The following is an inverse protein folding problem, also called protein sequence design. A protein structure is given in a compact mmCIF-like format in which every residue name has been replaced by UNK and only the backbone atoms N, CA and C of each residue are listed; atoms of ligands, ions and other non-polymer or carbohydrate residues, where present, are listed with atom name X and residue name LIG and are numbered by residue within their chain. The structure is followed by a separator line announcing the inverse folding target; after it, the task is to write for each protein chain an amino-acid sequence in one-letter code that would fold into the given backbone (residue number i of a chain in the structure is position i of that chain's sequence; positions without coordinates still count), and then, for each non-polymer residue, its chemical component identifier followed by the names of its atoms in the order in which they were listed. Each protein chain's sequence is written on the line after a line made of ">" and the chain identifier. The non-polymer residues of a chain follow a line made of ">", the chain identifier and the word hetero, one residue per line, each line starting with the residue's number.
data_IF_952771436745
#
_entry.id   IF_952771436745
#
_cell.length_a   1.000
_cell.length_b   1.000
_cell.length_c   1.000
_cell.angle_alpha   90.00
_cell.angle_beta   90.00
_cell.angle_gamma   90.00
#
_symmetry.space_group_name_H-M   'P 1'
#
loop_
_entity.id
_entity.type
_entity.pdbx_description
1 polymer ?
#
# COMPACT_ATOMS: atom_id res chain seq x y z
N UNK A 1 -1.34 4.66 30.25
CA UNK A 1 -0.76 3.69 30.49
C UNK A 1 -1.55 2.27 30.93
N UNK A 2 -1.90 1.71 30.78
CA UNK A 2 -2.99 0.54 31.04
C UNK A 2 -2.37 -0.54 31.98
N UNK A 3 -0.88 -0.68 32.08
CA UNK A 3 -0.23 -1.61 33.22
C UNK A 3 0.01 -3.21 33.15
N UNK A 4 -0.50 -3.29 31.95
CA UNK A 4 0.05 -4.36 31.09
C UNK A 4 0.93 -4.68 30.71
N UNK A 5 2.02 -5.79 31.16
CA UNK A 5 3.09 -6.00 30.56
C UNK A 5 3.51 -7.46 29.54
N UNK A 6 3.73 -7.42 28.68
CA UNK A 6 4.05 -6.61 27.66
C UNK A 6 2.71 -5.96 27.01
N UNK A 7 2.52 -4.42 26.63
CA UNK A 7 1.64 -3.76 25.81
C UNK A 7 0.88 -4.70 25.32
N UNK A 8 -0.63 -4.36 24.70
CA UNK A 8 -1.31 -5.41 23.85
C UNK A 8 -0.66 -4.79 23.06
N UNK A 9 -1.48 -6.00 21.51
CA UNK A 9 -0.87 -6.05 20.15
C UNK A 9 -2.01 -5.03 19.64
N UNK A 10 -1.70 -4.11 18.49
CA UNK A 10 -2.50 -3.16 18.18
C UNK A 10 -3.20 -3.18 16.50
N UNK A 11 -4.33 -3.71 16.49
CA UNK A 11 -4.88 -3.59 15.56
C UNK A 11 -5.08 -2.01 14.60
N UNK A 12 -5.68 -2.12 13.58
CA UNK A 12 -6.50 -0.62 13.08
C UNK A 12 -7.57 -0.81 12.22
N UNK A 13 -8.56 -0.14 12.64
CA UNK A 13 -9.22 0.26 11.54
C UNK A 13 -9.30 1.49 10.73
N UNK A 14 -9.85 1.20 10.08
CA UNK A 14 -8.80 2.44 8.92
C UNK A 14 -9.76 3.69 8.46
N UNK A 15 -10.68 4.44 9.65
CA UNK A 15 -11.68 5.69 9.23
C UNK A 15 -11.08 6.76 8.75
N UNK A 16 -10.03 7.09 8.19
CA UNK A 16 -9.48 8.43 7.56
C UNK A 16 -8.73 8.30 6.28
N UNK A 17 -7.93 9.02 5.58
CA UNK A 17 -7.46 9.35 4.26
C UNK A 17 -6.26 8.65 4.60
N UNK A 18 -5.99 8.85 5.48
CA UNK A 18 -4.19 8.43 5.14
C UNK A 18 -4.10 6.73 6.22
N UNK A 19 -4.19 6.10 5.23
CA UNK A 19 -4.73 4.51 5.88
C UNK A 19 -3.35 3.70 5.40
N UNK A 20 -2.00 4.47 5.39
CA UNK A 20 -1.10 3.68 4.74
C UNK A 20 -0.54 2.31 5.38
N UNK A 21 -0.25 2.81 7.05
CA UNK A 21 0.30 1.59 7.77
C UNK A 21 -0.81 0.12 7.81
N UNK A 22 -2.51 1.14 7.60
CA UNK A 22 -3.44 -0.33 7.37
C UNK A 22 -3.60 -0.82 6.04
N UNK A 23 -3.20 -0.26 4.76
CA UNK A 23 -2.73 -0.77 3.84
C UNK A 23 -1.45 -1.62 4.17
N UNK A 24 -0.06 -1.28 4.47
CA UNK A 24 1.12 -2.13 4.61
C UNK A 24 0.16 -3.40 5.57
N UNK A 25 -0.44 -3.61 6.51
CA UNK A 25 -0.99 -4.51 7.62
C UNK A 25 -2.35 -5.51 6.85
N UNK A 26 -2.80 -5.09 5.58
CA UNK A 26 -3.69 -5.73 4.98
C UNK A 26 -5.10 -5.30 5.66
N UNK A 27 -5.12 -4.30 6.39
CA UNK A 27 -6.30 -4.04 6.83
C UNK A 27 -7.60 -3.12 5.76
N UNK A 28 -6.58 -2.57 4.43
CA UNK A 28 -7.29 -1.90 3.28
C UNK A 28 -6.61 -0.32 3.53
N UNK A 29 -7.41 -0.38 2.74
CA UNK A 29 -7.49 1.25 2.12
C UNK A 29 -8.42 2.64 2.49
N UNK A 30 -9.35 1.76 3.25
CA UNK A 30 -10.66 2.19 4.14
C UNK A 30 -11.43 1.09 4.74
N UNK A 31 -12.51 1.34 5.81
CA UNK A 31 -13.48 1.06 5.90
C UNK A 31 -14.65 1.27 5.37
N UNK A 32 -15.84 0.58 4.86
CA UNK A 32 -16.26 0.14 4.24
C UNK A 32 -17.78 -0.51 4.29
N UNK A 33 -17.99 0.05 6.03
CA UNK A 33 -19.26 -0.32 6.80
C UNK A 33 -19.59 -1.69 7.31
N UNK A 34 -18.91 -2.33 7.45
CA UNK A 34 -18.15 -3.75 7.16
C UNK A 34 -18.91 -4.16 8.64
N UNK A 35 -19.58 -5.15 9.21
CA UNK A 35 -19.63 -5.67 10.66
C UNK A 35 -18.38 -5.74 11.31
N UNK A 36 -18.51 -4.98 12.68
CA UNK A 36 -17.26 -4.66 13.56
C UNK A 36 -17.41 -6.21 14.46
N UNK A 37 -18.26 -6.89 14.36
CA UNK A 37 -17.76 -8.48 14.42
C UNK A 37 -16.87 -8.99 13.41
N UNK A 38 -16.98 -9.01 12.43
CA UNK A 38 -16.16 -9.57 11.65
C UNK A 38 -14.66 -8.85 11.65
N UNK A 39 -14.84 -7.76 11.74
CA UNK A 39 -12.97 -6.94 12.30
C UNK A 39 -12.65 -7.69 13.52
N UNK A 40 -13.56 -7.95 14.68
CA UNK A 40 -12.85 -8.17 15.76
C UNK A 40 -12.62 -9.82 15.26
N UNK A 41 -13.44 -10.48 14.68
CA UNK A 41 -12.70 -12.29 14.26
C UNK A 41 -11.49 -11.77 13.85
N UNK A 42 -11.32 -10.63 12.72
CA UNK A 42 -10.33 -10.96 11.84
C UNK A 42 -9.09 -10.42 12.72
N UNK A 43 -9.43 -9.60 14.06
CA UNK A 43 -8.58 -8.89 14.87
C UNK A 43 -7.87 -10.70 15.68
N UNK A 44 -8.91 -11.07 16.13
CA UNK A 44 -8.18 -12.72 16.65
C UNK A 44 -7.70 -13.50 16.26
N UNK A 45 -8.06 -13.39 15.01
CA UNK A 45 -7.48 -14.06 13.79
C UNK A 45 -6.11 -13.87 13.65
N UNK A 46 -5.53 -12.84 13.77
CA UNK A 46 -4.49 -11.67 13.06
C UNK A 46 -3.35 -12.21 13.65
N UNK A 47 -2.11 -12.48 12.74
CA UNK A 47 -0.60 -12.30 12.99
C UNK A 47 -0.33 -11.23 13.36
N UNK A 48 0.38 -11.23 14.86
CA UNK A 48 1.22 -10.77 15.66
C UNK A 48 2.35 -10.23 14.92
N UNK A 49 2.52 -9.00 14.41
CA UNK A 49 4.10 -8.67 13.49
C UNK A 49 4.41 -7.28 14.41
N UNK A 50 5.92 -7.11 14.74
CA UNK A 50 7.01 -6.48 14.93
C UNK A 50 6.75 -4.68 13.70
N UNK A 51 6.51 -3.73 14.28
CA UNK A 51 7.06 -2.58 13.95
C UNK A 51 8.15 -2.03 14.88
N UNK A 52 8.84 -1.85 13.87
CA UNK A 52 10.32 -0.66 14.18
C UNK A 52 9.50 0.74 14.18
N UNK A 53 10.07 1.46 15.17
CA UNK A 53 9.54 3.05 15.53
C UNK A 53 11.35 3.46 15.75
N UNK A 54 10.98 5.18 14.99
CA UNK A 54 12.12 5.97 15.01
C UNK A 54 12.18 6.83 15.29
N UNK A 55 13.25 7.50 16.32
CA UNK A 55 13.54 8.29 16.89
C UNK A 55 13.75 9.91 15.97
N UNK A 56 13.32 10.79 16.14
CA UNK A 56 13.83 11.79 15.18
C UNK A 56 13.80 13.34 16.50
N UNK A 57 15.35 13.41 16.10
CA UNK A 57 15.59 14.80 16.98
C UNK A 57 15.86 15.98 15.93
N UNK A 58 15.88 16.79 16.89
CA UNK A 58 15.88 18.40 15.92
C UNK A 58 16.49 18.97 16.99
N UNK A 59 17.61 19.70 16.26
CA UNK A 59 18.86 21.08 16.69
C UNK A 59 19.43 21.86 15.80
N UNK A 60 19.09 23.25 16.11
CA UNK A 60 19.22 24.35 15.67
C UNK A 60 20.37 24.26 14.77
N UNK A 61 20.63 24.73 13.31
CA UNK A 61 21.85 24.86 12.23
C UNK A 61 22.72 25.40 13.08
N UNK A 62 24.31 25.30 13.15
CA UNK A 62 25.41 25.92 14.34
C UNK A 62 25.51 27.51 13.50
N UNK A 63 25.02 27.47 12.19
CA UNK A 63 25.09 28.55 11.22
C UNK A 63 23.54 29.63 12.29
N UNK A 64 22.71 29.23 12.18
CA UNK A 64 21.26 29.97 12.98
C UNK A 64 21.80 30.42 14.45
N UNK A 65 22.79 29.58 14.98
CA UNK A 65 22.99 29.36 16.47
C UNK A 65 23.92 30.79 16.88
N UNK A 66 24.83 31.09 16.23
CA UNK A 66 25.76 32.23 16.37
C UNK A 66 24.75 33.66 15.91
N UNK A 67 23.71 33.68 14.92
CA UNK A 67 23.17 34.76 14.58
C UNK A 67 22.17 35.04 15.78
N UNK A 68 21.89 33.82 17.16
CA UNK A 68 21.18 34.66 18.13
C UNK A 68 21.83 34.59 19.58
N UNK A 69 22.99 35.21 19.54
CA UNK A 69 23.99 35.30 20.76
C UNK A 69 24.13 36.74 20.74
N UNK A 70 22.85 37.60 20.01
CA UNK A 70 22.48 39.17 20.82
C UNK A 70 21.79 38.76 22.25
N UNK A 71 22.49 39.79 23.57
CA UNK A 71 22.57 39.90 24.83
C UNK A 71 21.38 39.89 25.36
N UNK A 72 19.99 39.37 25.11
CA UNK A 72 18.63 40.03 25.42
C UNK A 72 17.53 38.80 25.53
N UNK A 73 18.02 37.45 25.46
CA UNK A 73 16.89 36.19 25.74
C UNK A 73 17.15 35.72 27.17
N UNK A 74 16.22 36.37 28.31
CA UNK A 74 15.38 35.05 28.91
C UNK A 74 13.92 35.18 28.72
N UNK A 75 13.54 35.01 27.55
CA UNK A 75 12.11 35.26 27.09
C UNK A 75 11.73 34.79 25.54
N UNK A 76 12.79 34.05 24.94
CA UNK A 76 12.38 33.49 23.41
C UNK A 76 12.31 32.13 23.71
N UNK A 77 10.92 32.10 23.07
CA UNK A 77 10.49 30.81 23.53
C UNK A 77 11.72 29.63 23.08
N UNK A 78 12.05 28.18 23.11
CA UNK A 78 12.83 27.00 23.09
C UNK A 78 12.27 26.91 21.63
N UNK A 79 13.35 26.99 20.71
CA UNK A 79 13.26 26.40 18.81
C UNK A 79 12.16 25.96 18.44
N UNK A 80 11.22 26.76 18.13
CA UNK A 80 9.82 26.38 17.54
C UNK A 80 9.74 24.93 16.88
N UNK A 81 9.97 23.60 17.50
CA UNK A 81 10.55 22.64 17.41
C UNK A 81 9.18 21.76 16.82
N UNK A 82 8.98 20.44 16.15
CA UNK A 82 7.68 19.78 15.82
C UNK A 82 7.51 18.91 17.03
N UNK A 83 5.99 19.04 17.44
CA UNK A 83 5.86 18.48 18.74
C UNK A 83 6.05 16.84 18.40
N UNK A 84 6.33 16.20 17.50
CA UNK A 84 6.78 14.89 17.07
C UNK A 84 8.02 14.67 17.36
N UNK A 85 8.69 14.12 17.97
CA UNK A 85 9.71 12.80 17.92
C UNK A 85 10.17 11.53 17.52
N UNK A 86 9.15 11.21 16.83
CA UNK A 86 8.79 9.56 17.05
C UNK A 86 7.98 9.40 15.17
N UNK A 87 8.62 9.02 14.51
CA UNK A 87 7.67 8.52 13.75
C UNK A 87 7.58 6.74 13.63
N UNK A 88 6.29 6.33 12.83
CA UNK A 88 5.67 4.55 13.28
C UNK A 88 5.94 4.65 11.28
N UNK A 89 5.62 5.18 10.54
CA UNK A 89 5.19 4.71 9.28
C UNK A 89 6.45 5.76 8.17
N UNK A 90 6.43 6.94 8.39
CA UNK A 90 7.60 7.72 7.43
C UNK A 90 7.77 9.05 7.93
N UNK A 91 8.71 9.56 7.80
CA UNK A 91 9.01 11.19 7.74
C UNK A 91 9.28 11.63 6.25
N UNK A 92 9.40 12.75 5.86
CA UNK A 92 9.65 13.72 4.86
C UNK A 92 9.95 14.50 4.51
N UNK A 93 10.60 15.52 3.76
CA UNK A 93 11.11 16.57 3.65
C UNK A 93 10.42 17.16 1.71
N UNK A 94 10.28 18.35 1.64
CA UNK A 94 10.36 19.36 0.34
C UNK A 94 9.18 19.11 -0.02
N UNK A 95 8.93 18.96 -1.37
CA UNK A 95 7.12 19.18 -2.30
C UNK A 95 6.31 18.12 -1.16
N UNK A 96 6.50 17.21 -0.95
CA UNK A 96 5.81 16.14 -0.25
C UNK A 96 5.38 16.45 0.85
N UNK A 97 6.41 17.04 2.10
CA UNK A 97 5.45 17.82 3.16
C UNK A 97 4.99 18.84 2.89
N UNK A 98 5.22 19.64 1.37
CA UNK A 98 4.97 21.10 1.20
C UNK A 98 3.27 20.95 1.07
N UNK A 99 2.61 19.60 0.24
CA UNK A 99 1.60 19.39 -0.02
C UNK A 99 0.60 18.92 1.24
N UNK A 100 1.42 18.45 2.13
CA UNK A 100 1.00 18.11 3.40
C UNK A 100 0.75 19.39 4.12
N UNK A 101 1.45 20.26 4.09
CA UNK A 101 1.44 21.87 5.01
C UNK A 101 0.22 22.23 4.43
N UNK A 102 0.55 22.71 3.38
CA UNK A 102 -0.80 23.30 2.34
C UNK A 102 -1.77 22.41 2.67
N UNK A 103 -2.20 21.03 2.59
CA UNK A 103 -3.22 20.69 3.20
C UNK A 103 -4.06 20.90 4.40
N UNK A 104 -2.60 20.37 5.52
CA UNK A 104 -2.96 21.15 6.74
C UNK A 104 -3.57 22.80 6.89
N UNK A 105 -2.96 23.88 6.47
CA UNK A 105 -2.95 25.15 6.56
C UNK A 105 -4.74 25.73 5.83
N UNK A 106 -4.87 24.89 4.67
CA UNK A 106 -6.02 24.90 4.27
C UNK A 106 -7.44 24.66 5.04
N UNK A 107 -7.31 23.13 5.64
CA UNK A 107 -8.34 22.39 6.62
C UNK A 107 -8.48 23.51 8.02
N UNK A 108 -7.32 23.81 8.58
CA UNK A 108 -7.45 24.88 9.63
C UNK A 108 -8.22 26.10 9.47
N UNK A 109 -8.38 27.06 8.05
CA UNK A 109 -9.00 27.87 7.07
C UNK A 109 -10.23 27.51 7.24
N UNK A 110 -10.49 26.12 6.39
CA UNK A 110 -11.81 25.73 5.99
C UNK A 110 -12.20 24.60 6.11
N UNK A 111 -12.84 24.51 7.93
CA UNK A 111 -12.68 23.02 8.47
C UNK A 111 -13.96 21.91 7.48
N UNK A 112 -15.02 22.90 7.16
CA UNK A 112 -16.10 22.65 6.52
C UNK A 112 -16.05 22.17 4.76
N UNK A 113 -14.78 22.33 4.51
CA UNK A 113 -14.66 21.86 2.73
C UNK A 113 -13.88 20.46 3.52
N UNK A 114 -13.59 20.10 4.79
CA UNK A 114 -11.99 18.85 4.67
C UNK A 114 -13.16 17.79 5.52
N UNK A 115 -14.57 17.62 5.30
CA UNK A 115 -15.34 16.98 6.02
C UNK A 115 -15.25 15.51 5.54
N UNK A 116 -15.14 14.89 3.92
CA UNK A 116 -15.39 13.88 3.07
C UNK A 116 -13.83 13.63 2.92
N UNK A 117 -13.99 12.34 3.20
CA UNK A 117 -12.54 11.63 2.94
C UNK A 117 -12.26 11.75 0.72
N UNK A 118 -13.57 11.51 -0.21
CA UNK A 118 -13.52 11.63 -1.27
C UNK A 118 -12.88 12.96 -1.50
N UNK A 119 -13.21 14.34 -0.69
CA UNK A 119 -12.98 15.49 -1.06
C UNK A 119 -11.30 15.55 -0.75
N UNK A 120 -11.29 15.40 0.60
CA UNK A 120 -9.99 15.43 1.43
C UNK A 120 -8.88 14.22 0.03
N UNK A 121 -9.03 13.56 -0.70
CA UNK A 121 -8.26 12.61 -1.73
C UNK A 121 -8.39 13.65 -2.76
N UNK A 122 -9.08 14.42 -3.16
CA UNK A 122 -8.97 14.88 -4.50
C UNK A 122 -8.26 16.25 -4.28
N UNK A 123 -8.62 16.89 -3.00
CA UNK A 123 -7.48 18.13 -2.34
C UNK A 123 -5.93 17.21 -2.93
N UNK A 124 -5.35 16.25 -2.12
CA UNK A 124 -3.93 15.14 -2.25
C UNK A 124 -3.77 15.34 -4.00
N UNK A 125 -5.03 14.72 -4.56
CA UNK A 125 -4.74 14.67 -6.49
C UNK A 125 -4.40 15.84 -7.36
N UNK A 126 -5.17 17.12 -6.47
CA UNK A 126 -5.11 18.38 -7.43
C UNK A 126 -3.45 18.82 -6.89
N UNK A 127 -3.38 19.05 -5.55
CA UNK A 127 -1.87 19.67 -5.16
C UNK A 127 -1.14 19.19 -5.45
N UNK A 128 -0.63 17.48 -5.32
CA UNK A 128 0.25 17.00 -5.72
C UNK A 128 0.52 16.76 -6.95
N UNK A 129 -0.54 17.45 -7.68
CA UNK A 129 -0.21 17.49 -9.36
C UNK A 129 0.17 18.94 -9.82
N UNK A 130 0.20 19.76 -8.68
CA UNK A 130 0.41 21.17 -8.81
C UNK A 130 2.26 21.45 -9.54
N UNK A 131 2.13 21.25 -10.59
CA UNK A 131 3.64 21.92 -10.65
C UNK A 131 4.10 23.02 -10.16
N UNK A 132 3.88 24.22 -9.74
CA UNK A 132 3.82 25.37 -8.92
C UNK A 132 4.66 25.06 -7.68
N UNK A 133 4.18 23.61 -6.61
CA UNK A 133 4.63 23.38 -5.40
C UNK A 133 6.10 22.87 -5.99
N UNK A 134 6.11 21.87 -6.89
CA UNK A 134 7.34 20.87 -7.12
C UNK A 134 8.34 22.04 -8.02
N UNK A 135 8.18 23.15 -8.38
CA UNK A 135 9.16 24.29 -8.73
C UNK A 135 9.45 25.01 -7.76
N UNK A 136 8.56 25.41 -7.02
CA UNK A 136 9.26 25.73 -5.86
C UNK A 136 10.48 25.22 -4.88
N UNK A 137 10.29 23.77 -5.07
CA UNK A 137 11.53 22.72 -4.50
C UNK A 137 12.53 22.20 -5.20
N UNK A 138 12.41 22.76 -6.51
CA UNK A 138 13.26 21.71 -7.65
C UNK A 138 15.06 22.01 -7.03
N UNK A 139 15.21 23.09 -6.38
CA UNK A 139 16.62 23.29 -6.02
C UNK A 139 16.54 22.82 -4.71
N UNK A 140 15.96 21.98 -3.52
CA UNK A 140 15.74 21.17 -2.35
C UNK A 140 17.46 20.77 -2.15
N UNK A 141 17.62 19.85 -3.41
CA UNK A 141 18.81 19.49 -3.37
C UNK A 141 20.30 20.23 -2.57
N UNK A 142 20.18 21.45 -2.97
CA UNK A 142 20.97 22.19 -2.63
C UNK A 142 21.06 22.60 -1.60
N UNK A 143 20.40 22.49 -0.60
CA UNK A 143 19.70 22.94 1.10
C UNK A 143 19.64 22.32 1.29
N UNK A 144 20.11 21.05 1.34
CA UNK A 144 20.40 19.73 2.39
C UNK A 144 21.61 19.09 2.14
N UNK A 145 22.18 18.13 3.18
CA UNK A 145 22.78 17.75 3.66
C UNK A 145 22.02 16.15 4.14
N UNK A 146 22.55 15.07 3.47
CA UNK A 146 22.42 13.36 4.30
C UNK A 146 23.70 12.80 4.48
N UNK A 147 23.70 12.25 5.36
CA UNK A 147 24.62 11.22 5.76
C UNK A 147 23.76 9.74 6.53
N UNK A 148 24.01 8.73 5.61
CA UNK A 148 23.23 7.21 6.53
C UNK A 148 24.32 6.54 6.88
N UNK A 149 24.47 5.96 7.73
CA UNK A 149 25.14 5.23 8.10
C UNK A 149 26.62 5.61 8.33
N UNK A 150 27.12 6.50 8.25
CA UNK A 150 28.69 7.64 8.31
C UNK A 150 28.87 7.32 6.54
N UNK A 151 27.62 7.55 5.49
CA UNK A 151 28.02 7.76 4.43
C UNK A 151 26.90 8.73 3.73
N UNK A 152 28.20 9.06 3.29
CA UNK A 152 27.39 11.03 2.76
C UNK A 152 27.08 10.77 1.36
N UNK A 153 25.30 10.92 1.35
CA UNK A 153 24.93 10.91 -0.36
C UNK A 153 24.27 12.23 -0.45
N UNK A 154 24.84 13.47 -0.19
CA UNK A 154 24.80 14.85 -0.57
C UNK A 154 24.80 14.72 -1.69
N UNK A 155 25.84 14.45 -2.53
CA UNK A 155 26.00 14.80 -3.54
C UNK A 155 25.13 14.08 -4.71
N UNK A 156 24.87 12.81 -4.34
CA UNK A 156 23.83 12.00 -4.85
C UNK A 156 22.89 12.62 -5.01
N UNK A 157 22.21 13.32 -3.93
CA UNK A 157 20.82 13.97 -3.99
C UNK A 157 20.53 15.18 -4.90
N UNK A 158 21.92 16.40 -4.93
CA UNK A 158 21.76 17.23 -5.83
C UNK A 158 21.80 16.79 -7.42
N UNK A 159 22.53 15.23 -7.75
CA UNK A 159 22.87 14.79 -9.32
C UNK A 159 21.29 14.59 -9.24
N UNK A 160 20.58 13.50 -8.37
CA UNK A 160 19.13 13.75 -8.77
C UNK A 160 18.14 14.93 -9.15
N UNK A 161 18.53 16.02 -8.40
CA UNK A 161 17.66 17.05 -8.41
C UNK A 161 16.34 16.83 -7.31
N UNK A 162 16.94 16.03 -6.63
CA UNK A 162 15.78 15.39 -5.25
C UNK A 162 14.95 16.78 -5.25
N UNK A 163 13.66 16.73 -5.68
CA UNK A 163 12.30 17.49 -4.90
C UNK A 163 11.50 17.11 -3.44
N UNK A 164 11.85 16.25 -3.19
CA UNK A 164 11.53 15.47 -1.72
C UNK A 164 12.47 14.37 -1.70
N UNK A 165 12.85 14.15 -0.06
CA UNK A 165 13.28 13.07 0.53
C UNK A 165 12.71 12.58 1.51
N UNK A 166 12.45 10.82 2.02
CA UNK A 166 11.78 10.38 1.96
C UNK A 166 12.27 8.94 2.89
N UNK A 167 11.99 9.14 4.41
CA UNK A 167 12.84 8.29 5.13
C UNK A 167 11.42 6.98 5.51
N UNK A 168 11.35 5.83 4.56
CA UNK A 168 10.01 4.81 5.04
C UNK A 168 10.73 3.29 5.79
N UNK A 169 9.65 3.47 6.60
CA UNK A 169 9.60 2.46 7.87
C UNK A 169 8.57 1.47 7.24
N UNK A 170 7.38 1.83 6.27
CA UNK A 170 5.83 1.00 5.62
C UNK A 170 6.54 0.99 4.25
N UNK A 171 5.37 -0.10 3.54
CA UNK A 171 6.14 -0.55 2.29
C UNK A 171 4.82 0.52 1.49
N UNK A 172 3.77 1.42 2.04
CA UNK A 172 2.99 1.94 1.74
C UNK A 172 3.26 3.55 2.15
N UNK A 173 2.69 4.05 1.23
CA UNK A 173 2.95 5.94 1.38
C UNK A 173 2.25 6.66 0.57
N UNK A 174 1.51 8.08 0.24
CA UNK A 174 0.67 8.61 0.05
C UNK A 174 -0.43 8.23 -0.79
N UNK A 175 -1.41 7.46 -0.10
CA UNK A 175 -2.28 6.77 -0.24
C UNK A 175 -2.47 5.57 -1.46
N UNK A 176 -1.25 4.57 -1.11
CA UNK A 176 -0.68 3.41 -1.33
C UNK A 176 0.08 3.35 -2.01
N UNK A 177 1.17 4.52 -2.73
CA UNK A 177 1.82 3.96 -3.55
C UNK A 177 3.34 3.19 -2.74
N UNK A 178 4.34 2.67 -3.80
CA UNK A 178 5.19 2.08 -3.06
C UNK A 178 6.83 2.69 -3.78
N UNK A 179 6.99 3.76 -3.16
CA UNK A 179 8.20 4.54 -3.43
C UNK A 179 9.93 3.57 -3.20
N UNK A 180 9.99 2.72 -2.69
CA UNK A 180 10.81 1.75 -2.92
C UNK A 180 10.53 0.61 -3.38
N UNK A 181 9.23 0.22 -3.86
CA UNK A 181 8.96 -0.63 -4.99
C UNK A 181 9.65 -2.10 -4.42
N UNK A 182 10.09 -3.08 -5.43
CA UNK A 182 10.57 -3.75 -5.20
C UNK A 182 11.68 -4.69 -6.33
N UNK A 183 13.11 -4.10 -5.41
CA UNK A 183 14.27 -3.93 -6.05
C UNK A 183 14.49 -5.47 -6.72
N UNK A 184 15.79 -5.78 -7.67
CA UNK A 184 16.06 -6.55 -8.25
C UNK A 184 17.68 -7.15 -7.39
N UNK A 185 17.31 -8.54 -7.50
CA UNK A 185 18.45 -9.00 -7.00
C UNK A 185 20.18 -8.51 -7.05
N UNK A 186 19.94 -7.93 -8.42
CA UNK A 186 21.15 -7.17 -8.93
C UNK A 186 21.44 -5.76 -8.27
N UNK A 187 20.48 -4.88 -7.52
CA UNK A 187 20.74 -3.22 -7.38
C UNK A 187 21.15 -3.54 -6.07
N UNK A 188 21.79 -4.77 -4.90
CA UNK A 188 21.78 -4.47 -3.74
C UNK A 188 21.29 -3.82 -2.47
N UNK A 189 19.71 -4.26 -2.92
CA UNK A 189 18.61 -3.42 -2.10
C UNK A 189 17.90 -5.07 -1.63
N UNK A 190 17.41 -5.16 -0.18
CA UNK A 190 16.39 -5.74 0.35
C UNK A 190 14.87 -4.85 0.29
N UNK A 191 14.12 -6.26 0.05
CA UNK A 191 12.81 -5.99 -0.09
C UNK A 191 12.48 -4.98 1.34
N UNK A 192 11.75 -3.98 1.23
CA UNK A 192 11.39 -2.88 2.58
C UNK A 192 10.81 -4.16 3.27
N UNK A 193 10.74 -3.69 4.49
CA UNK A 193 9.97 -4.18 5.51
C UNK A 193 10.07 -3.64 6.82
N UNK A 194 8.94 -3.36 7.64
CA UNK A 194 8.51 -2.61 9.23
C UNK A 194 9.07 -3.09 10.49
N UNK A 195 10.06 -4.30 10.11
CA UNK A 195 10.46 -5.17 11.13
C UNK A 195 11.69 -5.71 10.94
N UNK A 196 12.78 -5.01 10.72
CA UNK A 196 13.96 -5.05 10.10
C UNK A 196 15.23 -4.57 10.54
N UNK A 197 14.77 -3.21 11.18
CA UNK A 197 15.27 -2.19 12.52
C UNK A 197 16.41 -1.52 11.52
N UNK A 198 15.82 -1.40 10.02
CA UNK A 198 16.23 -0.57 9.03
C UNK A 198 15.26 0.81 8.38
N UNK A 199 15.35 1.73 7.79
CA UNK A 199 14.45 2.95 7.02
C UNK A 199 15.03 2.98 5.70
N UNK A 200 14.23 2.73 4.87
CA UNK A 200 14.41 3.28 3.43
C UNK A 200 14.52 4.50 2.47
N UNK A 201 15.57 4.56 3.04
CA UNK A 201 16.00 6.46 2.09
C UNK A 201 15.79 6.67 0.59
N UNK A 202 14.88 6.95 0.48
CA UNK A 202 14.29 6.95 -1.05
C UNK A 202 14.54 8.90 -1.60
N UNK A 203 14.18 9.18 -2.79
CA UNK A 203 14.19 10.34 -3.42
C UNK A 203 12.77 10.35 -4.48
N UNK A 204 12.08 11.60 -3.78
CA UNK A 204 11.40 11.73 -5.62
C UNK A 204 12.00 12.63 -6.38
N UNK A 205 11.99 12.07 -8.29
CA UNK A 205 12.19 13.26 -8.92
C UNK A 205 11.15 12.76 -10.26
N UNK A 206 10.21 13.92 -10.46
CA UNK A 206 8.95 13.57 -11.10
C UNK A 206 8.33 12.92 -11.18
N UNK A 207 7.68 12.68 -9.83
CA UNK A 207 6.68 11.35 -9.33
C UNK A 207 7.10 9.88 -8.83
N UNK A 208 8.48 9.62 -9.30
CA UNK A 208 9.44 8.33 -9.53
C UNK A 208 9.95 8.51 -8.10
N UNK A 209 10.33 7.28 -7.23
CA UNK A 209 10.96 7.05 -6.64
C UNK A 209 12.24 6.81 -7.08
N UNK A 210 13.66 6.94 -6.45
CA UNK A 210 14.51 6.49 -6.55
C UNK A 210 15.23 6.07 -4.88
N UNK A 211 15.40 4.81 -4.97
CA UNK A 211 16.37 4.27 -4.11
C UNK A 211 17.91 4.71 -3.51
N UNK A 212 18.04 5.19 -2.01
CA UNK A 212 19.30 5.73 -2.05
C UNK A 212 20.08 4.22 -1.15
N UNK A 213 19.45 4.40 0.10
CA UNK A 213 20.11 3.62 1.13
C UNK A 213 18.88 2.60 1.75
N UNK A 214 19.24 1.73 2.08
CA UNK A 214 18.70 1.31 3.79
C UNK A 214 19.37 1.56 5.16
N UNK A 215 19.22 1.96 5.57
CA UNK A 215 20.25 2.07 7.10
C UNK A 215 19.35 2.66 8.42
N UNK A 216 20.25 2.47 9.30
CA UNK A 216 20.23 2.34 10.76
C UNK A 216 19.99 3.90 11.34
N UNK A 217 20.47 4.55 11.20
CA UNK A 217 21.01 6.37 11.55
C UNK A 217 20.94 7.04 10.18
N UNK A 218 20.15 7.90 9.96
CA UNK A 218 20.61 8.74 9.12
C UNK A 218 20.58 10.67 9.78
N UNK A 219 21.62 11.38 9.29
CA UNK A 219 21.30 12.96 9.73
C UNK A 219 21.31 13.95 8.35
N UNK A 220 20.43 14.36 8.69
CA UNK A 220 19.51 15.80 7.60
C UNK A 220 20.01 17.16 7.98
N UNK A 221 20.47 17.99 7.37
CA UNK A 221 21.42 19.15 7.28
C UNK A 221 20.31 20.07 6.79
N UNK A 222 19.84 21.05 7.15
CA UNK A 222 18.54 22.34 6.42
C UNK A 222 19.43 23.55 6.61
N UNK A 223 19.62 24.27 5.34
CA UNK A 223 20.02 25.33 5.27
C UNK A 223 19.22 26.14 5.17
N UNK A 224 17.64 26.04 4.99
CA UNK A 224 17.03 27.33 5.11
C UNK A 224 15.22 26.23 5.91
N UNK A 225 14.24 27.86 6.00
CA UNK A 225 13.52 26.83 6.15
C UNK A 225 12.76 25.65 5.22
N UNK A 226 12.55 24.97 5.64
CA UNK A 226 12.04 23.57 4.37
C UNK A 226 10.62 22.52 5.12
N UNK A 227 9.21 22.87 4.65
CA UNK A 227 8.48 21.66 5.05
C UNK A 227 8.95 20.56 5.18
N UNK A 228 8.78 19.76 6.53
CA UNK A 228 8.77 18.66 6.99
C UNK A 228 7.03 17.83 7.37
N UNK A 229 7.00 16.61 7.06
CA UNK A 229 6.51 15.95 7.93
C UNK A 229 6.51 14.41 8.33
N UNK A 230 6.00 14.47 9.36
CA UNK A 230 6.34 13.45 10.21
C UNK A 230 4.87 12.05 10.80
N UNK A 231 4.64 11.05 10.08
CA UNK A 231 3.59 10.07 10.13
C UNK A 231 2.25 11.33 9.80
N UNK A 232 2.51 11.80 8.76
CA UNK A 232 1.49 12.91 7.80
C UNK A 232 1.06 14.13 8.62
N UNK A 233 1.69 14.63 10.07
CA UNK A 233 2.06 16.10 10.55
C UNK A 233 3.00 16.92 9.62
N UNK A 234 2.21 17.72 9.34
CA UNK A 234 3.41 19.19 8.67
C UNK A 234 4.37 19.84 9.63
N UNK A 235 5.08 20.31 9.40
CA UNK A 235 5.67 21.42 10.08
C UNK A 235 6.25 22.68 8.95
N UNK A 236 6.80 23.54 9.46
CA UNK A 236 7.72 24.63 8.65
C UNK A 236 8.79 24.82 9.69
N UNK A 237 9.59 23.69 9.60
CA UNK A 237 11.57 23.68 10.17
C UNK A 237 11.67 24.55 9.67
N UNK A 238 12.63 25.55 10.93
CA UNK A 238 13.84 26.34 10.55
C UNK A 238 15.04 25.58 10.05
N UNK A 239 16.15 26.50 10.07
CA UNK A 239 17.55 25.83 9.85
C UNK A 239 18.06 24.73 10.73
N UNK A 240 17.90 23.32 10.48
CA UNK A 240 18.35 22.46 11.39
C UNK A 240 19.12 20.65 10.94
N UNK A 241 19.53 20.53 12.17
CA UNK A 241 19.87 19.15 12.01
C UNK A 241 19.44 18.07 12.69
N UNK A 242 18.69 17.05 11.72
CA UNK A 242 17.69 16.48 11.67
C UNK A 242 18.55 14.68 12.06
N UNK A 243 18.13 14.27 13.19
CA UNK A 243 18.96 13.09 13.42
C UNK A 243 17.46 11.87 13.85
N UNK A 244 18.21 11.05 12.49
CA UNK A 244 17.14 9.65 12.76
C UNK A 244 18.00 8.36 13.07
N UNK A 245 17.13 7.70 14.07
CA UNK A 245 17.69 6.51 15.21
C UNK A 245 16.88 5.67 15.20
N UNK A 246 16.68 4.65 15.17
CA UNK A 246 16.23 3.28 15.63
C UNK A 246 15.93 3.38 17.26
N UNK A 247 14.64 3.24 17.70
CA UNK A 247 14.38 3.65 19.21
C UNK A 247 14.09 2.32 19.90
N UNK A 248 12.86 1.41 19.32
CA UNK A 248 12.15 0.15 19.86
C UNK A 248 11.17 -0.11 18.37
N UNK A 249 10.55 -1.74 18.74
CA UNK A 249 10.00 -2.45 18.37
C UNK A 249 8.40 -2.18 18.94
N UNK A 250 7.19 -2.28 18.71
CA UNK A 250 6.09 -2.29 19.22
C UNK A 250 5.28 -3.68 18.25
N UNK A 251 3.95 -4.00 18.89
CA UNK A 251 3.54 -5.07 18.58
C UNK A 251 2.05 -4.57 18.01
N UNK A 252 1.64 -5.14 16.48
CA UNK A 252 0.48 -4.61 15.63
C UNK A 252 0.10 -5.97 15.20
N UNK A 253 -0.90 -5.32 14.83
CA UNK A 253 -1.86 -6.99 13.99
C UNK A 253 -1.88 -7.09 12.77
N UNK A 254 -1.50 -7.96 12.06
CA UNK A 254 -2.14 -8.16 10.78
C UNK A 254 -2.94 -8.93 10.54
N UNK A 255 -3.52 -8.46 9.37
CA UNK A 255 -5.17 -9.05 9.32
C UNK A 255 -4.95 -10.07 8.67
N UNK A 256 -5.48 -11.48 9.38
CA UNK A 256 -5.40 -12.32 8.59
C UNK A 256 -5.68 -12.82 6.82
N UNK A 257 -4.35 -13.10 5.92
CA UNK A 257 -4.43 -13.89 4.94
C UNK A 257 -5.71 -14.70 4.93
N UNK A 258 -6.56 -14.72 4.47
CA UNK A 258 -8.11 -15.88 4.14
C UNK A 258 -6.94 -16.93 3.43
N UNK A 259 -7.35 -17.86 4.43
CA UNK A 259 -6.85 -19.21 3.85
C UNK A 259 -7.76 -19.53 3.29
N UNK A 260 -7.76 -20.00 1.71
CA UNK A 260 -8.83 -20.34 1.42
C UNK A 260 -8.39 -22.27 1.35
N UNK A 261 -9.41 -23.09 1.95
CA UNK A 261 -9.80 -24.22 2.11
C UNK A 261 -8.74 -25.18 1.85
N UNK A 262 -8.30 -26.12 2.70
CA UNK A 262 -6.94 -27.26 2.66
C UNK A 262 -5.59 -27.36 1.65
N UNK A 263 -4.93 -27.80 2.82
CA UNK A 263 -3.42 -28.57 1.71
C UNK A 263 -4.14 -30.12 1.46
N UNK A 264 -4.36 -30.24 0.12
CA UNK A 264 -4.52 -30.66 -0.49
C UNK A 264 -3.12 -32.09 0.10
N UNK A 265 -3.24 -32.81 0.19
CA UNK A 265 -2.28 -33.91 0.71
C UNK A 265 -1.02 -33.83 0.14
N UNK A 266 0.32 -33.30 0.24
CA UNK A 266 1.25 -33.19 -0.71
C UNK A 266 2.27 -34.48 -0.38
N UNK A 267 1.99 -35.12 -1.44
CA UNK A 267 2.89 -36.33 -1.56
C UNK A 267 4.30 -36.10 -0.87
N UNK A 268 4.48 -36.99 -0.10
CA UNK A 268 6.13 -36.39 0.70
C UNK A 268 7.13 -36.40 0.37
N UNK A 269 7.64 -36.13 -1.21
CA UNK A 269 8.54 -35.96 -1.86
C UNK A 269 8.60 -34.46 -3.18
N UNK A 270 8.07 -33.98 -2.85
CA UNK A 270 8.09 -33.00 -4.04
C UNK A 270 8.98 -31.52 -2.73
N UNK A 271 10.21 -31.13 -3.46
CA UNK A 271 10.78 -29.67 -2.54
C UNK A 271 9.96 -28.79 -3.08
N UNK A 272 10.04 -27.93 -2.20
CA UNK A 272 9.75 -26.56 -2.11
C UNK A 272 10.35 -25.74 -3.10
N UNK A 273 9.41 -25.18 -4.40
CA UNK A 273 9.73 -24.82 -5.56
C UNK A 273 8.90 -23.63 -5.60
N UNK A 274 9.13 -22.77 -5.44
CA UNK A 274 9.13 -21.32 -6.28
C UNK A 274 7.66 -20.76 -6.47
N UNK A 275 6.69 -19.87 -5.65
CA UNK A 275 6.18 -19.15 -6.07
C UNK A 275 7.18 -18.10 -7.36
N UNK A 276 6.33 -18.18 -8.50
CA UNK A 276 7.35 -17.69 -9.83
C UNK A 276 7.44 -16.43 -9.24
N UNK A 277 8.48 -15.43 -9.61
CA UNK A 277 8.98 -14.05 -9.05
C UNK A 277 8.58 -13.33 -10.41
N UNK A 278 7.46 -12.44 -10.03
CA UNK A 278 7.00 -11.69 -11.45
C UNK A 278 5.70 -10.56 -10.49
N UNK A 279 5.04 -10.51 -9.51
CA UNK A 279 3.75 -10.19 -9.56
C UNK A 279 2.60 -11.09 -10.59
N UNK A 280 3.10 -11.94 -10.81
CA UNK A 280 2.06 -13.20 -11.48
C UNK A 280 1.61 -13.58 -10.90
N UNK A 281 0.04 -13.79 -10.20
CA UNK A 281 -0.99 -14.52 -10.05
C UNK A 281 -1.17 -15.80 -10.59
N UNK A 282 -1.04 -16.77 -10.16
CA UNK A 282 -1.63 -18.56 -10.50
C UNK A 282 -3.05 -18.39 -9.89
N UNK A 283 -3.69 -18.36 -10.75
CA UNK A 283 -5.30 -18.49 -10.50
C UNK A 283 -5.54 -19.92 -10.87
N UNK A 284 -6.27 -20.65 -9.78
CA UNK A 284 -7.52 -22.05 -10.09
C UNK A 284 -8.89 -21.56 -10.64
N UNK A 285 -9.30 -21.65 -11.86
CA UNK A 285 -10.67 -21.77 -13.28
C UNK A 285 -11.12 -22.58 -12.54
N UNK A 286 -12.59 -22.23 -12.08
CA UNK A 286 -13.71 -22.99 -11.83
C UNK A 286 -15.04 -22.62 -12.43
N UNK A 287 -15.81 -23.53 -12.78
CA UNK A 287 -16.84 -23.14 -13.84
C UNK A 287 -18.13 -23.76 -13.06
N UNK A 288 -19.32 -22.99 -12.83
CA UNK A 288 -20.64 -23.11 -12.20
C UNK A 288 -21.63 -23.44 -13.66
N UNK A 289 -22.24 -24.65 -13.48
CA UNK A 289 -23.34 -24.82 -14.32
C UNK A 289 -24.37 -23.64 -13.75
N UNK A 290 -25.17 -23.37 -14.82
CA UNK A 290 -26.12 -22.32 -14.95
C UNK A 290 -27.19 -22.38 -14.22
N UNK A 291 -27.73 -23.64 -14.37
CA UNK A 291 -28.67 -24.23 -13.82
C UNK A 291 -28.54 -24.58 -11.70
N UNK A 292 -26.87 -24.71 -11.84
CA UNK A 292 -26.38 -24.90 -10.15
C UNK A 292 -26.55 -23.15 -10.15
N UNK A 293 -25.79 -22.39 -10.39
CA UNK A 293 -26.28 -20.88 -10.31
C UNK A 293 -27.39 -20.82 -9.91
N UNK A 294 -28.89 -20.77 -10.23
CA UNK A 294 -29.60 -20.26 -10.79
C UNK A 294 -30.49 -21.23 -9.35
N UNK A 295 -30.46 -22.70 -8.98
CA UNK A 295 -30.98 -23.78 -8.00
C UNK A 295 -29.97 -23.39 -6.97
N UNK A 296 -29.20 -22.88 -6.86
CA UNK A 296 -28.26 -22.13 -4.98
C UNK A 296 -28.36 -20.68 -5.26
N UNK A 297 -29.18 -20.14 -5.73
CA UNK A 297 -29.80 -18.80 -5.57
C UNK A 297 -28.41 -17.97 -5.20
N UNK A 298 -27.96 -18.26 -5.87
CA UNK A 298 -26.60 -17.17 -6.19
C UNK A 298 -25.38 -17.04 -4.89
N UNK A 299 -26.05 -18.61 -3.34
CA UNK A 299 -25.22 -18.93 -2.26
C UNK A 299 -23.11 -19.16 -2.97
N UNK A 300 -22.54 -18.29 -2.48
CA UNK A 300 -21.13 -18.15 -2.34
C UNK A 300 -20.75 -19.56 -2.47
N UNK A 301 -20.56 -20.33 -0.83
CA UNK A 301 -20.27 -21.26 -0.15
C UNK A 301 -21.00 -22.69 -1.01
N UNK A 302 -22.17 -22.53 -1.53
CA UNK A 302 -22.90 -23.99 -1.80
C UNK A 302 -22.29 -24.05 -3.77
N UNK A 303 -21.56 -22.89 -4.35
CA UNK A 303 -21.38 -22.49 -5.72
C UNK A 303 -20.05 -22.61 -5.80
N UNK A 304 -19.39 -22.81 -4.64
CA UNK A 304 -18.06 -23.29 -4.85
C UNK A 304 -18.00 -24.73 -4.83
N UNK A 305 -18.85 -25.27 -3.57
CA UNK A 305 -19.02 -26.51 -3.65
C UNK A 305 -19.38 -27.32 -5.37
N UNK A 306 -20.07 -26.59 -5.65
CA UNK A 306 -20.30 -26.96 -7.01
C UNK A 306 -19.89 -27.03 -8.29
N UNK A 307 -19.16 -26.76 -7.74
CA UNK A 307 -18.18 -25.79 -9.18
C UNK A 307 -16.92 -26.75 -9.57
N UNK A 308 -16.86 -27.28 -11.19
CA UNK A 308 -16.04 -28.03 -11.40
C UNK A 308 -14.63 -27.40 -11.95
N UNK A 309 -13.57 -27.79 -11.37
CA UNK A 309 -12.42 -27.17 -11.88
C UNK A 309 -12.27 -27.35 -12.95
N UNK A 310 -11.62 -26.46 -13.73
CA UNK A 310 -11.42 -26.01 -15.15
C UNK A 310 -9.68 -26.29 -15.63
N UNK A 311 -9.06 -25.44 -14.70
CA UNK A 311 -7.57 -25.71 -14.71
C UNK A 311 -7.09 -24.23 -13.73
N UNK A 312 -5.73 -23.95 -14.21
CA UNK A 312 -4.94 -23.09 -13.80
C UNK A 312 -4.19 -22.31 -14.96
N UNK A 313 -4.71 -20.69 -14.49
CA UNK A 313 -4.13 -19.55 -15.21
C UNK A 313 -3.07 -19.06 -14.54
N UNK A 314 -1.88 -18.69 -15.40
CA UNK A 314 -1.04 -17.75 -14.82
C UNK A 314 -1.28 -16.51 -15.44
N UNK A 315 -1.04 -15.57 -14.71
CA UNK A 315 -1.53 -14.10 -15.37
C UNK A 315 -0.72 -12.72 -14.48
N UNK A 316 -0.60 -11.42 -15.06
CA UNK A 316 -0.29 -10.49 -14.23
C UNK A 316 -1.05 -10.14 -13.34
N UNK A 317 -0.81 -9.71 -12.21
CA UNK A 317 -1.82 -9.02 -11.28
C UNK A 317 -2.72 -7.47 -11.60
N UNK A 318 -2.13 -7.22 -12.12
CA UNK A 318 -2.74 -5.90 -13.49
C UNK A 318 -3.28 -6.29 -14.76
N UNK A 319 -3.27 -7.77 -15.19
CA UNK A 319 -4.05 -8.10 -16.19
C UNK A 319 -5.53 -7.44 -16.19
N UNK A 320 -5.88 -7.20 -17.13
CA UNK A 320 -7.77 -6.63 -17.31
C UNK A 320 -8.54 -8.20 -17.56
N UNK A 321 -9.63 -8.10 -17.16
CA UNK A 321 -10.48 -9.55 -17.27
C UNK A 321 -10.38 -9.79 -18.56
N UNK A 322 -10.75 -9.16 -19.78
CA UNK A 322 -10.63 -9.18 -21.08
C UNK A 322 -9.06 -10.01 -21.62
N UNK A 323 -8.08 -9.53 -20.77
CA UNK A 323 -6.84 -10.44 -21.12
C UNK A 323 -6.77 -11.50 -20.41
N UNK A 324 -7.26 -11.66 -18.89
CA UNK A 324 -7.35 -13.44 -18.67
C UNK A 324 -8.52 -13.98 -19.44
N UNK A 325 -9.72 -13.37 -19.87
CA UNK A 325 -10.15 -14.36 -20.99
C UNK A 325 -9.52 -15.00 -22.14
N UNK A 326 -9.13 -14.15 -22.30
CA UNK A 326 -7.82 -14.74 -23.39
C UNK A 326 -7.07 -15.98 -23.13
N UNK A 327 -6.71 -15.90 -22.13
CA UNK A 327 -6.14 -16.99 -21.16
C UNK A 327 -6.92 -18.20 -20.53
N UNK A 328 -8.49 -18.32 -20.51
CA UNK A 328 -9.18 -18.74 -19.82
C UNK A 328 -9.66 -19.78 -21.45
N UNK A 329 -9.92 -19.00 -22.46
CA UNK A 329 -10.28 -19.55 -23.93
C UNK A 329 -9.53 -20.58 -24.18
N UNK A 330 -7.99 -20.12 -24.23
CA UNK A 330 -6.93 -20.73 -24.59
C UNK A 330 -6.95 -22.30 -23.77
N UNK A 331 -7.45 -22.49 -22.33
CA UNK A 331 -7.04 -23.17 -21.12
C UNK A 331 -8.07 -23.88 -21.77
N UNK A 332 -9.78 -23.53 -22.14
CA UNK A 332 -10.78 -24.62 -22.30
C UNK A 332 -10.53 -25.30 -24.06
N UNK A 333 -9.85 -24.76 -24.75
CA UNK A 333 -9.23 -25.26 -25.84
C UNK A 333 -8.19 -26.30 -25.95
N UNK A 334 -7.57 -26.31 -25.00
CA UNK A 334 -6.64 -27.24 -24.12
C UNK A 334 -7.51 -28.63 -23.63
N UNK A 335 -7.96 -27.97 -22.64
CA UNK A 335 -9.09 -28.89 -22.23
C UNK A 335 -9.92 -29.72 -23.01
N UNK A 336 -10.64 -29.39 -23.88
CA UNK A 336 -11.59 -30.02 -24.99
C UNK A 336 -11.06 -31.30 -25.68
N UNK A 337 -9.42 -30.78 -26.06
CA UNK A 337 -8.90 -31.67 -26.47
C UNK A 337 -8.46 -33.34 -26.25
N UNK A 338 -8.38 -32.86 -24.56
CA UNK A 338 -7.36 -33.76 -23.97
C UNK A 338 -8.71 -34.58 -23.19
N UNK A 339 -9.56 -34.88 -23.29
CA UNK A 339 -10.68 -34.93 -21.81
C UNK A 339 -11.83 -35.19 -22.32
N UNK A 340 -12.26 -36.77 -23.00
CA UNK A 340 -13.48 -36.96 -23.53
C UNK A 340 -14.56 -36.99 -21.93
N UNK A 341 -13.95 -37.16 -21.14
CA UNK A 341 -14.46 -37.93 -19.49
C UNK A 341 -15.02 -37.40 -18.59
N UNK A 342 -15.55 -35.67 -18.73
CA UNK A 342 -16.48 -34.92 -18.23
C UNK A 342 -17.57 -34.72 -18.26
N UNK A 343 -18.81 -34.06 -17.53
CA UNK A 343 -20.05 -34.03 -18.15
C UNK A 343 -20.20 -32.16 -18.32
N UNK A 344 -19.37 -31.97 -18.05
CA UNK A 344 -19.68 -30.18 -17.79
C UNK A 344 -18.64 -30.01 -19.24
N UNK A 345 -19.63 -29.07 -20.29
CA UNK A 345 -18.75 -28.01 -21.09
C UNK A 345 -19.19 -26.52 -21.20
N UNK A 346 -18.02 -25.64 -20.62
CA UNK A 346 -18.63 -24.39 -20.40
C UNK A 346 -18.69 -23.70 -22.03
N UNK A 347 -19.78 -23.00 -22.21
CA UNK A 347 -20.44 -22.42 -23.21
C UNK A 347 -19.45 -21.45 -23.67
N UNK A 348 -19.60 -21.29 -25.15
CA UNK A 348 -18.84 -19.94 -25.53
C UNK A 348 -19.08 -18.24 -25.14
N UNK A 349 -20.58 -18.28 -24.60
CA UNK A 349 -20.88 -17.55 -24.18
C UNK A 349 -20.56 -17.01 -22.91
N UNK A 350 -19.71 -17.40 -21.36
CA UNK A 350 -19.70 -17.58 -20.28
C UNK A 350 -19.12 -16.08 -19.60
N UNK A 351 -19.54 -16.17 -18.58
CA UNK A 351 -19.32 -14.65 -17.82
C UNK A 351 -18.48 -14.86 -16.37
N UNK A 352 -17.84 -13.92 -16.24
CA UNK A 352 -17.27 -14.17 -14.87
C UNK A 352 -17.86 -14.16 -13.73
N UNK A 353 -17.63 -14.30 -12.81
CA UNK A 353 -18.33 -14.19 -11.35
C UNK A 353 -17.66 -13.50 -10.47
N UNK A 354 -17.89 -12.50 -10.07
CA UNK A 354 -17.84 -11.26 -9.01
C UNK A 354 -17.64 -12.21 -7.36
N UNK A 355 -16.28 -12.77 -7.66
CA UNK A 355 -16.32 -12.78 -5.06
C UNK A 355 -16.37 -12.46 -4.66
N UNK A 356 -16.16 -10.88 -4.82
CA UNK A 356 -15.43 -10.06 -4.04
C UNK A 356 -16.78 -9.18 -2.83
N UNK A 357 -18.19 -10.41 -3.33
CA UNK A 357 -18.85 -10.19 -2.64
C UNK A 357 -19.06 -11.55 -1.36
N UNK A 358 -19.21 -11.39 -0.11
CA UNK A 358 -19.10 -12.25 1.09
C UNK A 358 -19.95 -13.95 0.41
N UNK A 359 -21.21 -13.31 0.65
CA UNK A 359 -22.38 -14.49 0.08
C UNK A 359 -22.34 -15.05 -1.20
N UNK A 360 -22.34 -14.09 -2.08
CA UNK A 360 -23.05 -14.03 -3.04
C UNK A 360 -22.15 -13.92 -4.75
N UNK A 361 -22.20 -14.61 -5.65
CA UNK A 361 -21.65 -14.37 -7.23
C UNK A 361 -22.69 -13.30 -7.53
N UNK A 362 -21.79 -12.43 -8.33
CA UNK A 362 -22.72 -11.93 -9.24
C UNK A 362 -21.77 -11.88 -10.77
N UNK A 363 -22.92 -11.87 -11.68
CA UNK A 363 -22.32 -12.03 -13.14
C UNK A 363 -21.76 -10.28 -13.65
N UNK A 364 -20.61 -10.88 -14.54
CA UNK A 364 -19.88 -9.26 -14.02
C UNK A 364 -20.21 -8.88 -16.06
N UNK A 365 -20.20 -7.92 -16.37
CA UNK A 365 -21.03 -7.86 -17.88
C UNK A 365 -20.18 -7.40 -18.71
N UNK A 366 -19.64 -8.43 -19.64
CA UNK A 366 -18.66 -7.63 -20.82
C UNK A 366 -18.02 -6.83 -21.07
N UNK A 367 -18.64 -5.70 -20.76
CA UNK A 367 -18.33 -4.69 -21.19
C UNK A 367 -17.25 -3.94 -19.97
N UNK A 368 -17.59 -4.15 -18.72
CA UNK A 368 -16.79 -4.19 -17.71
C UNK A 368 -15.47 -4.98 -17.49
N UNK A 369 -15.27 -6.20 -18.62
CA UNK A 369 -14.09 -6.70 -18.51
C UNK A 369 -12.78 -6.09 -18.71
N UNK A 370 -12.80 -5.02 -19.68
CA UNK A 370 -12.07 -4.33 -19.71
C UNK A 370 -11.78 -2.96 -18.83
N UNK A 371 -11.94 -2.44 -17.43
CA UNK A 371 -12.43 -1.99 -16.75
C UNK A 371 -12.09 -2.61 -15.73
N UNK A 372 -12.01 -3.76 -15.24
CA UNK A 372 -11.63 -4.16 -14.46
C UNK A 372 -10.60 -5.25 -14.21
N UNK A 373 -9.45 -5.16 -13.32
CA UNK A 373 -8.30 -6.12 -12.95
C UNK A 373 -8.69 -7.77 -12.35
N UNK A 374 -7.95 -8.40 -12.41
CA UNK A 374 -8.06 -9.77 -12.11
C UNK A 374 -8.05 -9.46 -10.30
N UNK A 375 -6.79 -8.75 -10.15
CA UNK A 375 -6.59 -8.34 -8.45
C UNK A 375 -7.90 -7.98 -7.53
N UNK A 376 -8.77 -7.40 -8.45
CA UNK A 376 -9.84 -6.70 -7.60
C UNK A 376 -10.95 -7.82 -7.57
N UNK A 377 -11.16 -9.11 -8.28
CA UNK A 377 -11.58 -9.80 -8.40
C UNK A 377 -11.35 -11.28 -7.34
N UNK A 378 -9.96 -11.73 -7.23
CA UNK A 378 -9.78 -12.83 -6.61
C UNK A 378 -7.99 -12.62 -6.93
N UNK A 379 -7.03 -13.52 -6.09
CA UNK A 379 -5.95 -13.57 -6.36
C UNK A 379 -5.60 -15.16 -6.23
N UNK A 380 -6.63 -16.02 -6.23
CA UNK A 380 -6.06 -17.18 -6.29
C UNK A 380 -7.36 -18.30 -6.82
N UNK A 381 -8.73 -17.51 -6.37
CA UNK A 381 -9.91 -18.52 -7.10
C UNK A 381 -10.74 -18.01 -8.42
N UNK A 382 -10.96 -18.31 -9.66
CA UNK A 382 -11.58 -17.27 -10.27
C UNK A 382 -13.28 -18.52 -10.83
N UNK A 383 -14.23 -17.58 -10.82
CA UNK A 383 -15.50 -18.76 -10.95
C UNK A 383 -16.31 -17.77 -11.91
N UNK A 384 -16.46 -19.03 -13.36
CA UNK A 384 -17.09 -18.88 -14.54
C UNK A 384 -18.67 -18.97 -14.46
N UNK A 385 -19.14 -19.07 -15.09
CA UNK A 385 -20.75 -20.05 -15.13
C UNK A 385 -21.08 -19.09 -16.65
N UNK A 386 -21.62 -20.35 -17.54
CA UNK A 386 -22.18 -20.32 -19.14
C UNK A 386 -23.30 -19.26 -19.28
N UNK A 387 -23.40 -18.62 -20.39
CA UNK A 387 -24.03 -17.35 -20.57
C UNK A 387 -25.11 -17.87 -20.76
N UNK A 388 -26.75 -17.25 -20.40
CA UNK A 388 -27.88 -17.74 -20.81
C UNK A 388 -27.72 -17.73 -22.53
N UNK A 389 -28.17 -18.48 -22.82
CA UNK A 389 -28.76 -17.44 -24.48
C UNK A 389 -30.27 -17.71 -24.04
N UNK A 390 -30.56 -16.20 -23.69
CA UNK A 390 -31.48 -15.78 -23.89
C UNK A 390 -31.55 -14.62 -24.97
N UNK A 391 -32.09 -15.08 -26.08
CA UNK A 391 -32.67 -14.21 -27.45
C UNK A 391 -33.05 -12.79 -26.65
N UNK A 392 -32.73 -11.69 -27.29
CA UNK A 392 -33.79 -10.68 -27.52
C UNK A 392 -35.00 -10.74 -27.74
N UNK A 393 -35.71 -10.49 -27.01
CA UNK A 393 -37.27 -10.61 -27.06
C UNK A 393 -38.37 -9.42 -25.95
N UNK A 394 -38.40 -8.49 -26.62
CA UNK A 394 -39.32 -7.59 -25.88
C UNK A 394 -39.61 -7.29 -24.79
N UNK A 395 -39.98 -5.63 -23.71
CA UNK A 395 -40.00 -4.91 -24.30
C UNK A 395 -39.56 -3.30 -23.54
#
# INVERSE_FOLDING_TARGET
>A
NLGIEPGPPVAILPLGTGNDLARTLGWGSGYADESLTKVLCCVEEGRIAQLDRWNIRFAAHPSSAASQASEDEEQSPPYDQPPLNVFNNYFSLGADAAVALEFHESREANPERFNSRLRNMMFYAGEGSRSVITRQWRDLSQFVGLECDGTDYTDRIRELRATSILFLNIAKYSAGATPWGSPACSQGFEPQRHDDGSVEATVQMGGHGHRLCQCKTARVSTMKPIPIQIDGEPWRLQPSVIDISWRNQTRVVMKPKRRGSVPVIADPLQPLLSQPPGGRLRIQVSAVSIDDFERLQFDKPSLMLASDPLGIVLVEADASLSQVRQHVDRLRQEFSDTCQRRSFKLDNDWLFLDSTNTNRFFRIDKQLESLRQISELSTEDLYLVSGDSVSTAEN
#
